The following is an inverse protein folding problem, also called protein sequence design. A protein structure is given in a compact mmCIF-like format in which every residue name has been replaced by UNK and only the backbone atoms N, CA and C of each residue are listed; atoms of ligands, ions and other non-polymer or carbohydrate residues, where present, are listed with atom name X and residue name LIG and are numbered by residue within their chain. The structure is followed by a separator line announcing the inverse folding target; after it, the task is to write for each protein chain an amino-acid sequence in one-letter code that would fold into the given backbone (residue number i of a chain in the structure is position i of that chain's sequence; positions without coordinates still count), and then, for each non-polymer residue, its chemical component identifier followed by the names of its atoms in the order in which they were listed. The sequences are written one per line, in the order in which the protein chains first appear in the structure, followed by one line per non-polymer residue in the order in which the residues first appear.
data_IF_872841086158
#
_entry.id   IF_872841086158
#
_cell.length_a   1.000
_cell.length_b   1.000
_cell.length_c   1.000
_cell.angle_alpha   90.00
_cell.angle_beta   90.00
_cell.angle_gamma   90.00
#
_symmetry.space_group_name_H-M   'P 1'
#
loop_
_entity.id
_entity.type
_entity.pdbx_description
1 polymer ?
#
# COMPACT_ATOMS: atom_id res chain seq x y z
N UNK A 1 7.46 -9.26 -5.05
CA UNK A 1 5.66 -9.78 -5.09
C UNK A 1 5.69 -10.91 -3.99
N UNK A 2 4.94 -10.35 -3.17
CA UNK A 2 4.32 -10.89 -2.24
C UNK A 2 2.66 -11.88 -2.24
N UNK A 3 2.96 -13.12 -1.54
CA UNK A 3 1.91 -13.98 -1.97
C UNK A 3 1.24 -15.12 -1.10
N UNK A 4 0.00 -15.47 -0.32
CA UNK A 4 -0.37 -16.19 0.92
C UNK A 4 -0.26 -16.03 1.57
N UNK A 5 0.16 -14.90 2.16
CA UNK A 5 0.26 -14.79 3.70
C UNK A 5 -0.38 -14.91 4.58
N UNK A 6 -0.21 -16.30 5.30
CA UNK A 6 -1.54 -16.67 6.31
C UNK A 6 -1.31 -15.78 7.49
N UNK A 7 -0.64 -14.91 7.94
CA UNK A 7 -0.51 -14.39 9.19
C UNK A 7 0.10 -12.71 9.27
N UNK A 8 0.09 -12.23 8.21
CA UNK A 8 0.37 -10.41 7.67
C UNK A 8 -0.52 -9.74 7.66
N UNK A 9 -0.77 -9.32 8.79
CA UNK A 9 -1.31 -7.96 8.75
C UNK A 9 -1.16 -6.72 7.92
N UNK A 10 0.45 -6.29 7.49
CA UNK A 10 0.79 -5.11 6.99
C UNK A 10 2.11 -5.54 6.63
N UNK A 11 2.13 -5.04 4.95
CA UNK A 11 3.32 -5.18 4.54
C UNK A 11 4.53 -4.78 4.96
N UNK A 12 5.00 -3.34 5.17
CA UNK A 12 5.65 -2.25 5.74
C UNK A 12 5.55 -1.80 6.48
N UNK A 13 6.15 -0.96 7.58
CA UNK A 13 6.13 0.24 7.82
C UNK A 13 6.23 1.33 7.20
N UNK A 14 5.87 2.53 7.93
CA UNK A 14 6.14 3.68 6.73
C UNK A 14 7.54 4.00 6.63
N UNK A 15 8.72 4.00 8.01
CA UNK A 15 9.73 3.99 7.86
C UNK A 15 10.43 3.27 6.59
N UNK A 16 10.10 1.77 7.12
CA UNK A 16 10.56 0.83 5.62
C UNK A 16 10.07 1.30 4.51
N UNK A 17 8.73 1.99 3.93
CA UNK A 17 8.26 2.29 2.56
C UNK A 17 8.99 3.47 2.14
N UNK A 18 9.60 4.68 3.17
CA UNK A 18 10.60 5.74 2.90
C UNK A 18 11.52 4.93 1.61
N UNK A 19 11.76 4.02 2.25
CA UNK A 19 13.28 3.46 1.51
C UNK A 19 13.07 2.40 0.32
N UNK A 20 12.03 2.33 -0.02
CA UNK A 20 11.82 1.54 -1.21
C UNK A 20 11.35 2.13 -2.84
N UNK A 21 12.65 3.37 -2.64
CA UNK A 21 12.72 4.63 -3.81
C UNK A 21 13.15 3.22 -4.98
N UNK A 22 13.48 2.27 -5.09
CA UNK A 22 14.08 1.54 -5.98
C UNK A 22 12.84 0.52 -6.48
N UNK A 23 11.82 0.66 -6.05
CA UNK A 23 10.50 -0.35 -6.37
C UNK A 23 9.22 0.17 -7.24
N UNK A 24 9.88 -1.08 -8.36
CA UNK A 24 9.34 -0.87 -9.75
C UNK A 24 8.06 -1.46 -10.08
N UNK A 25 7.77 -2.69 -9.37
CA UNK A 25 6.69 -3.46 -9.51
C UNK A 25 6.71 -4.09 -8.02
N UNK A 26 5.18 -4.10 -7.39
CA UNK A 26 4.65 -4.79 -6.24
C UNK A 26 3.13 -5.40 -6.69
N UNK A 27 3.16 -6.62 -6.09
CA UNK A 27 2.24 -7.30 -6.27
C UNK A 27 1.61 -8.00 -5.11
N UNK A 28 0.82 -7.81 -4.49
CA UNK A 28 0.33 -8.85 -3.35
C UNK A 28 -1.33 -9.58 -3.52
N UNK A 29 -0.77 -10.72 -3.61
CA UNK A 29 -1.72 -11.71 -3.82
C UNK A 29 -2.10 -12.46 -3.05
N UNK A 30 -3.72 -12.94 -2.51
CA UNK A 30 -4.43 -13.54 -1.63
C UNK A 30 -3.80 -13.81 -0.13
N UNK A 31 -3.55 -12.49 0.42
CA UNK A 31 -2.89 -12.47 1.38
C UNK A 31 -4.53 -11.29 2.19
N UNK A 32 -5.14 -12.91 2.45
CA UNK A 32 -6.39 -12.98 3.19
C UNK A 32 -6.16 -12.15 4.66
N UNK A 33 -5.26 -12.20 5.71
CA UNK A 33 -5.19 -11.48 6.75
C UNK A 33 -4.71 -9.99 6.86
N UNK A 34 -4.42 -9.41 5.64
CA UNK A 34 -3.74 -8.04 5.99
C UNK A 34 -4.83 -7.06 5.61
N UNK A 35 -4.85 -6.14 6.17
CA UNK A 35 -5.81 -4.99 6.70
C UNK A 35 -5.31 -3.45 6.49
N UNK A 36 -3.73 -3.65 5.65
CA UNK A 36 -3.41 -2.27 5.50
C UNK A 36 -1.87 -2.53 4.81
N UNK A 37 -1.40 -2.18 3.80
CA UNK A 37 0.14 -2.40 3.10
C UNK A 37 1.02 -1.75 3.67
N UNK A 38 1.18 -0.48 4.36
CA UNK A 38 1.48 0.39 4.96
C UNK A 38 1.07 0.20 6.36
N UNK A 39 1.96 0.08 7.50
CA UNK A 39 1.55 0.40 8.75
C UNK A 39 2.67 2.11 9.32
N UNK A 40 1.65 2.61 9.98
CA UNK A 40 2.35 3.68 10.60
C UNK A 40 2.60 3.43 11.91
N UNK A 41 4.12 3.76 12.24
CA UNK A 41 4.79 4.11 13.44
C UNK A 41 5.04 5.25 13.92
N UNK A 42 4.49 5.35 15.10
CA UNK A 42 4.39 6.66 16.52
C UNK A 42 3.15 7.70 15.69
N UNK A 43 3.42 8.84 16.61
CA UNK A 43 2.54 9.45 16.56
C UNK A 43 2.93 11.06 15.98
N UNK A 44 3.44 10.75 14.94
CA UNK A 44 3.80 11.55 14.07
C UNK A 44 2.90 12.42 13.24
N UNK A 45 3.58 13.66 13.22
CA UNK A 45 2.54 14.80 11.95
C UNK A 45 3.20 14.07 10.60
N UNK A 46 1.86 13.57 9.93
CA UNK A 46 1.67 13.30 8.56
C UNK A 46 3.26 12.62 8.10
N UNK A 47 2.78 11.29 7.84
CA UNK A 47 4.50 10.21 7.37
C UNK A 47 4.26 10.50 5.78
N UNK A 48 4.62 11.46 5.36
CA UNK A 48 4.85 10.89 3.30
C UNK A 48 5.66 10.22 3.47
N UNK A 49 5.22 9.11 2.08
CA UNK A 49 6.03 7.61 1.50
C UNK A 49 5.42 8.47 0.15
N UNK A 50 6.68 8.25 -0.33
CA UNK A 50 7.17 8.64 -2.09
C UNK A 50 7.94 7.35 -2.53
N UNK A 51 6.54 6.49 -3.30
CA UNK A 51 7.01 5.40 -4.34
C UNK A 51 7.50 6.03 -5.56
N UNK A 52 8.72 6.66 -6.07
CA UNK A 52 9.02 7.08 -6.83
C UNK A 52 9.21 6.57 -7.93
N UNK A 53 9.77 5.59 -7.94
CA UNK A 53 9.70 4.66 -9.26
C UNK A 53 8.53 3.42 -9.52
N UNK A 54 7.82 3.44 -8.57
CA UNK A 54 6.84 2.32 -8.54
C UNK A 54 5.92 3.25 -9.88
N UNK A 55 5.79 2.13 -11.24
CA UNK A 55 5.02 1.76 -11.96
C UNK A 55 3.86 0.60 -12.14
N UNK A 56 4.06 -0.17 -11.39
CA UNK A 56 2.62 -1.26 -11.26
C UNK A 56 2.37 -1.79 -10.30
N UNK A 57 1.30 -1.57 -9.70
CA UNK A 57 0.68 -2.12 -8.43
C UNK A 57 -0.72 -3.14 -8.66
N UNK A 58 -0.28 -3.99 -8.05
CA UNK A 58 -1.31 -4.94 -7.98
C UNK A 58 -1.68 -5.93 -7.08
N UNK A 59 -3.27 -5.47 -6.79
CA UNK A 59 -4.19 -6.18 -5.42
C UNK A 59 -5.03 -7.12 -5.16
N UNK A 60 -4.67 -8.69 -5.54
CA UNK A 60 -5.36 -9.64 -6.11
C UNK A 60 -5.74 -10.43 -4.46
N UNK A 61 -7.09 -10.68 -4.57
CA UNK A 61 -7.52 -12.02 -3.49
C UNK A 61 -7.42 -11.08 -2.05
N UNK A 62 -7.11 -9.70 -1.59
CA UNK A 62 -6.94 -9.45 -0.49
C UNK A 62 -8.08 -9.13 0.47
N UNK A 63 -8.77 -10.29 1.10
CA UNK A 63 -9.94 -10.16 1.19
C UNK A 63 -10.32 -8.77 2.55
N UNK A 64 -8.84 -8.96 3.84
CA UNK A 64 -9.23 -7.89 4.71
C UNK A 64 -8.88 -6.50 4.58
N UNK A 65 -8.21 -6.37 3.24
CA UNK A 65 -7.51 -5.35 2.97
C UNK A 65 -8.50 -4.07 3.20
N UNK A 66 -8.54 -2.43 4.35
CA UNK A 66 -9.38 -1.43 4.20
C UNK A 66 -8.88 -0.46 3.22
N UNK A 67 -7.50 -0.09 3.48
CA UNK A 67 -6.97 0.89 3.02
C UNK A 67 -5.17 0.24 2.81
N UNK A 68 -4.71 1.51 1.62
CA UNK A 68 -3.19 1.41 1.18
C UNK A 68 -2.65 1.53 2.59
N UNK A 69 -2.67 2.49 3.36
CA UNK A 69 -2.46 2.47 4.74
C UNK A 69 -3.38 3.71 5.61
N UNK A 70 -3.60 3.28 7.10
CA UNK A 70 -4.46 3.15 8.08
C UNK A 70 -3.63 4.60 8.87
N UNK A 71 -4.26 5.79 8.96
CA UNK A 71 -4.34 7.05 9.16
C UNK A 71 -3.60 8.43 8.59
N UNK A 72 -2.86 9.08 9.34
CA UNK A 72 -2.44 9.94 8.43
C UNK A 72 -0.97 10.06 7.54
N UNK A 73 -1.27 9.62 6.82
CA UNK A 73 -0.18 9.25 5.87
C UNK A 73 -0.56 9.89 4.27
N UNK A 74 0.17 10.63 3.64
CA UNK A 74 0.26 11.00 2.44
C UNK A 74 1.10 10.02 1.73
N UNK A 75 0.71 9.51 0.66
CA UNK A 75 1.33 8.72 -0.37
C UNK A 75 0.98 9.54 -1.72
N UNK A 76 2.30 9.19 -2.30
CA UNK A 76 2.47 9.19 -4.03
C UNK A 76 3.20 8.39 -4.61
N UNK A 77 2.79 8.58 -5.64
CA UNK A 77 2.78 7.45 -6.97
C UNK A 77 3.44 8.19 -8.14
N UNK A 78 4.04 9.02 -8.40
CA UNK A 78 4.82 10.02 -9.32
C UNK A 78 4.82 8.73 -10.82
N UNK A 79 5.20 7.91 -10.97
CA UNK A 79 5.68 7.00 -11.64
C UNK A 79 4.38 6.10 -11.72
N UNK A 80 2.98 6.28 -11.47
CA UNK A 80 2.67 4.78 -11.33
C UNK A 80 1.55 4.93 -12.79
N UNK A 81 1.94 4.03 -13.34
CA UNK A 81 1.52 3.81 -14.89
C UNK A 81 0.24 2.84 -14.64
N UNK A 82 0.42 1.66 -14.08
CA UNK A 82 -0.62 0.77 -13.98
C UNK A 82 -1.06 0.33 -12.38
N UNK A 83 -2.39 0.71 -11.76
CA UNK A 83 -2.76 0.48 -11.07
C UNK A 83 -3.92 -1.03 -11.08
N UNK A 84 -3.71 -2.23 -10.03
CA UNK A 84 -4.80 -3.51 -10.33
C UNK A 84 -5.38 -3.42 -8.55
N UNK A 85 -6.69 -3.31 -8.78
CA UNK A 85 -7.44 -3.91 -7.78
C UNK A 85 -8.59 -4.55 -7.68
N UNK A 86 -8.22 -6.26 -7.78
CA UNK A 86 -9.26 -7.32 -7.75
C UNK A 86 -9.34 -8.10 -6.77
N UNK A 87 -10.71 -8.31 -6.98
CA UNK A 87 -11.21 -9.27 -5.61
C UNK A 87 -10.85 -8.84 -4.22
N UNK A 88 -11.00 -7.67 -3.84
CA UNK A 88 -10.67 -6.66 -2.16
C UNK A 88 -12.03 -6.64 -2.10
N UNK A 89 -12.74 -7.32 -1.47
CA UNK A 89 -14.20 -6.76 -0.83
C UNK A 89 -14.16 -5.90 0.16
N UNK A 90 -13.56 -5.52 1.26
CA UNK A 90 -12.86 -4.67 1.88
C UNK A 90 -12.32 -3.83 2.14
N UNK A 91 -11.66 -3.53 0.62
CA UNK A 91 -11.15 -1.88 0.17
C UNK A 91 -12.23 -0.99 -0.03
N UNK A 92 -12.51 -0.08 1.05
CA UNK A 92 -13.23 0.90 0.82
C UNK A 92 -12.72 2.83 0.22
N UNK A 93 -11.53 2.56 0.56
CA UNK A 93 -10.55 3.64 0.47
C UNK A 93 -9.53 3.34 -0.12
N UNK A 94 -8.64 4.08 -1.47
CA UNK A 94 -7.48 3.70 -1.34
C UNK A 94 -6.11 3.94 -0.68
N UNK A 95 -6.55 6.02 0.15
CA UNK A 95 -6.04 6.35 0.46
C UNK A 95 -6.92 7.09 1.64
N UNK A 96 -6.52 7.51 2.62
CA UNK A 96 -6.86 8.94 3.74
C UNK A 96 -6.25 10.03 3.04
N UNK A 97 -5.38 10.19 2.91
CA UNK A 97 -4.57 11.73 2.40
C UNK A 97 -4.85 11.66 0.76
N UNK A 98 -4.12 12.64 0.51
CA UNK A 98 -4.66 13.37 -1.19
C UNK A 98 -3.77 12.70 -2.24
N UNK A 99 -4.62 12.22 -3.01
CA UNK A 99 -4.64 11.01 -3.84
C UNK A 99 -3.89 11.97 -5.21
N UNK A 100 -2.23 12.29 -5.21
CA UNK A 100 -2.20 12.84 -6.50
C UNK A 100 -1.37 11.93 -7.26
N UNK A 101 -2.63 11.87 -8.46
CA UNK A 101 -1.56 11.78 -9.75
C UNK A 101 -1.66 13.46 -10.34
N UNK A 102 -0.87 13.35 -11.56
CA UNK A 102 -1.07 14.74 -12.36
C UNK A 102 -2.33 14.74 -13.00
#
# INVERSE_FOLDING_TARGET
EVSYCKRLKNLVSSSTAKNLVCLVKLRIDGCRLMTEIISIEGDVEEDEVVFSRLKWLSLECVDSLKSFCFGNCTLKFPSLEDLFVIDCPKMMIFSLGILSKP
#
